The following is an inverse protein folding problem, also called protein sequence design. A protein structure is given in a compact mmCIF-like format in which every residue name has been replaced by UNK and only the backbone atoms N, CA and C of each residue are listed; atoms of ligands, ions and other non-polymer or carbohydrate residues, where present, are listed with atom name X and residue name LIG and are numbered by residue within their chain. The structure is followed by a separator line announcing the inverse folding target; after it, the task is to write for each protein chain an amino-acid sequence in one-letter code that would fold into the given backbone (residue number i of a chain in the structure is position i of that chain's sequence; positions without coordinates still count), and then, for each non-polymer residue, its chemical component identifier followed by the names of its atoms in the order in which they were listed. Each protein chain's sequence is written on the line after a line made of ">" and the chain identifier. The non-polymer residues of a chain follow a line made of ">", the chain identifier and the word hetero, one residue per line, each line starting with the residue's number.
data_IF_558464988383
#
_entry.id   IF_558464988383
#
_cell.length_a   1.000
_cell.length_b   1.000
_cell.length_c   1.000
_cell.angle_alpha   90.00
_cell.angle_beta   90.00
_cell.angle_gamma   90.00
#
_symmetry.space_group_name_H-M   'P 1'
#
loop_
_entity.id
_entity.type
_entity.pdbx_description
1 polymer ?
#
# COMPACT_ATOMS: atom_id res chain seq x y z
N UNK A 1 16.30 -1.31 -5.95
CA UNK A 1 16.34 -2.26 -3.96
C UNK A 1 17.47 -1.37 -3.33
N UNK A 2 16.31 -0.74 -1.89
CA UNK A 2 17.05 -0.13 -1.24
C UNK A 2 18.12 -0.65 -0.04
N UNK A 3 18.69 -0.32 0.33
CA UNK A 3 19.53 -1.07 1.20
C UNK A 3 20.91 -0.17 1.43
N UNK A 4 21.41 -0.53 2.60
CA UNK A 4 22.49 0.10 3.17
C UNK A 4 23.82 0.02 2.91
N UNK A 5 24.75 0.27 2.43
CA UNK A 5 26.28 -0.26 2.55
C UNK A 5 27.34 0.48 2.89
N UNK A 6 28.14 0.05 3.83
CA UNK A 6 29.51 0.67 4.67
C UNK A 6 30.63 -0.36 3.98
N UNK A 7 31.36 0.15 4.23
CA UNK A 7 33.04 -0.58 3.49
C UNK A 7 33.59 -0.82 4.88
N UNK A 8 35.06 -1.43 5.08
CA UNK A 8 35.71 -1.95 5.81
C UNK A 8 36.31 -1.26 7.41
N UNK A 9 35.72 -0.06 6.92
CA UNK A 9 36.47 1.07 7.75
C UNK A 9 34.59 1.21 9.36
N UNK A 10 33.71 0.68 8.85
CA UNK A 10 32.70 0.69 9.60
C UNK A 10 32.48 -0.42 10.34
N UNK A 11 32.11 -1.55 11.64
CA UNK A 11 32.11 -2.42 12.16
C UNK A 11 30.32 -2.08 12.45
N UNK A 12 29.86 -3.69 12.49
CA UNK A 12 28.27 -3.76 12.76
C UNK A 12 28.31 -4.50 14.65
N UNK A 13 28.16 -3.56 15.24
CA UNK A 13 27.98 -4.12 16.91
C UNK A 13 26.93 -4.88 16.90
N UNK A 14 25.71 -4.26 16.74
CA UNK A 14 24.35 -5.65 17.06
C UNK A 14 23.38 -5.17 15.89
N UNK A 15 22.48 -6.16 15.84
CA UNK A 15 21.49 -5.83 15.10
C UNK A 15 20.24 -6.65 15.66
N UNK A 16 19.03 -5.70 15.35
CA UNK A 16 17.54 -6.74 16.43
C UNK A 16 16.60 -6.24 15.29
N UNK A 17 15.53 -6.68 15.30
CA UNK A 17 14.30 -6.65 14.45
C UNK A 17 12.80 -7.07 15.33
N UNK A 18 12.13 -6.69 14.69
CA UNK A 18 10.87 -7.13 15.55
C UNK A 18 9.82 -6.78 15.03
N UNK A 19 8.60 -7.24 14.84
CA UNK A 19 7.86 -6.96 13.72
C UNK A 19 6.39 -6.98 14.43
N UNK A 20 6.03 -5.99 14.60
CA UNK A 20 4.17 -6.05 15.64
C UNK A 20 3.51 -4.93 15.11
N UNK A 21 2.07 -5.40 14.49
CA UNK A 21 1.18 -5.22 13.81
C UNK A 21 1.45 -4.57 12.36
N UNK A 22 2.06 -5.50 11.78
CA UNK A 22 2.23 -5.20 10.31
C UNK A 22 3.25 -4.19 10.02
N UNK A 23 3.91 -3.35 11.45
CA UNK A 23 5.19 -2.45 11.11
C UNK A 23 6.39 -3.44 11.70
N UNK A 24 7.37 -3.42 10.77
CA UNK A 24 9.02 -4.02 11.05
C UNK A 24 9.99 -2.49 11.50
N UNK A 25 10.04 -2.91 12.99
CA UNK A 25 11.18 -2.06 13.67
C UNK A 25 12.49 -2.64 13.43
N UNK A 26 13.45 -1.94 12.86
CA UNK A 26 15.05 -2.27 12.92
C UNK A 26 16.36 -1.54 13.46
N UNK A 27 16.53 -2.22 14.87
CA UNK A 27 17.68 -1.21 14.96
C UNK A 27 18.98 -1.77 14.55
N UNK A 28 19.75 -0.89 14.32
CA UNK A 28 21.18 -1.27 13.74
C UNK A 28 22.32 -0.27 14.70
N UNK A 29 23.20 -0.44 15.25
CA UNK A 29 24.43 -0.05 15.99
C UNK A 29 25.23 -0.64 15.02
N UNK A 30 25.72 0.97 14.21
CA UNK A 30 27.56 0.78 13.66
C UNK A 30 28.47 1.62 14.78
N UNK A 31 29.94 1.14 14.29
CA UNK A 31 30.17 2.18 14.91
C UNK A 31 31.70 2.60 13.81
N UNK A 32 32.23 3.56 13.47
CA UNK A 32 32.83 3.74 12.87
C UNK A 32 34.08 4.78 13.33
N UNK A 33 35.09 5.09 13.04
CA UNK A 33 36.04 6.06 13.37
C UNK A 33 36.32 7.34 12.46
N UNK A 34 35.35 6.84 11.05
CA UNK A 34 35.59 8.09 10.08
C UNK A 34 34.49 9.05 9.93
N UNK A 35 33.95 10.33 10.19
CA UNK A 35 33.17 11.13 9.83
C UNK A 35 32.23 10.70 8.65
N UNK A 36 33.32 10.67 7.74
CA UNK A 36 32.80 10.75 6.03
C UNK A 36 31.81 9.53 5.72
N UNK A 37 32.40 8.50 5.91
CA UNK A 37 31.26 7.04 6.07
C UNK A 37 30.34 7.16 7.44
N UNK A 38 30.23 8.07 8.64
CA UNK A 38 29.56 7.89 8.98
C UNK A 38 27.96 8.90 8.26
N UNK A 39 28.77 10.05 7.74
CA UNK A 39 27.69 10.78 6.58
C UNK A 39 27.41 10.09 5.55
N UNK A 40 27.64 9.25 5.02
CA UNK A 40 27.28 8.16 3.69
C UNK A 40 26.48 7.53 4.16
N UNK A 41 26.77 6.91 5.06
CA UNK A 41 25.43 6.04 5.77
C UNK A 41 24.31 6.79 6.07
N UNK A 42 24.27 8.03 6.90
CA UNK A 42 23.10 8.50 7.40
C UNK A 42 22.62 9.29 6.06
N UNK A 43 22.93 9.48 5.06
CA UNK A 43 22.33 9.99 3.55
C UNK A 43 21.31 8.71 2.65
N UNK A 44 22.44 7.68 3.34
CA UNK A 44 21.41 6.48 2.34
C UNK A 44 20.29 5.95 3.22
N UNK A 45 20.26 6.28 4.31
CA UNK A 45 18.91 6.27 5.19
C UNK A 45 18.00 7.18 4.88
N UNK A 46 18.65 8.14 4.48
CA UNK A 46 17.42 9.34 3.91
C UNK A 46 16.95 9.03 2.90
N UNK A 47 17.67 8.56 1.97
CA UNK A 47 17.35 8.07 0.52
C UNK A 47 16.30 6.90 0.59
N UNK A 48 16.62 6.10 1.18
CA UNK A 48 15.69 5.18 1.70
C UNK A 48 13.96 5.92 2.16
N UNK A 49 14.77 6.29 3.11
CA UNK A 49 12.98 7.33 3.33
C UNK A 49 11.73 7.89 2.42
N UNK A 50 12.68 8.32 1.73
CA UNK A 50 12.36 8.97 0.48
C UNK A 50 11.89 8.02 -0.69
N UNK A 51 12.48 7.01 -1.30
CA UNK A 51 11.68 6.17 -1.72
C UNK A 51 10.52 5.20 -1.05
N UNK A 52 10.68 4.87 0.38
CA UNK A 52 9.66 4.78 0.72
C UNK A 52 8.24 5.50 0.74
N UNK A 53 8.88 7.18 1.17
CA UNK A 53 7.42 8.01 0.97
C UNK A 53 7.18 7.90 -0.78
N UNK A 54 7.85 7.72 -1.55
CA UNK A 54 7.29 7.68 -2.98
C UNK A 54 6.42 6.28 -3.56
N UNK A 55 7.28 5.65 -2.92
CA UNK A 55 6.53 3.43 -3.01
C UNK A 55 5.16 4.07 -2.54
N UNK A 56 5.41 4.34 -1.06
CA UNK A 56 3.78 5.02 -0.36
C UNK A 56 2.75 5.60 -0.64
N UNK A 57 3.34 6.23 -1.79
CA UNK A 57 1.63 7.38 -2.79
C UNK A 57 1.18 6.68 -3.74
N UNK A 58 -0.25 5.91 -3.30
CA UNK A 58 -0.99 5.12 -4.11
C UNK A 58 -1.05 5.37 -5.38
N UNK A 59 -0.51 4.78 -6.71
CA UNK A 59 -0.79 5.33 -7.81
C UNK A 59 -2.55 6.16 -7.87
N UNK A 60 -2.33 7.64 -8.16
CA UNK A 60 -3.34 8.32 -8.52
C UNK A 60 -4.24 6.99 -9.60
N UNK A 61 -5.37 6.22 -9.28
CA UNK A 61 -6.15 5.32 -10.35
C UNK A 61 -6.07 6.62 -11.89
N UNK A 62 -5.62 6.29 -12.80
CA UNK A 62 -5.98 6.84 -14.13
C UNK A 62 -7.74 6.85 -14.21
N UNK A 63 -8.05 7.75 -14.66
CA UNK A 63 -9.50 8.16 -14.30
C UNK A 63 -9.82 7.30 -15.48
N UNK A 64 -10.70 5.86 -15.24
CA UNK A 64 -10.36 5.24 -16.76
C UNK A 64 -11.94 5.95 -17.01
N UNK A 65 -11.95 5.98 -18.23
CA UNK A 65 -13.36 6.53 -19.26
C UNK A 65 -14.50 6.62 -18.22
N UNK A 66 -15.61 6.94 -17.70
CA UNK A 66 -16.70 6.17 -17.31
C UNK A 66 -17.56 5.54 -18.19
N UNK A 67 -17.43 4.48 -18.39
CA UNK A 67 -18.14 3.25 -19.27
C UNK A 67 -19.52 3.35 -18.57
N UNK A 68 -20.46 4.16 -19.46
CA UNK A 68 -21.72 4.24 -19.29
C UNK A 68 -22.53 3.52 -18.93
N UNK A 69 -23.64 3.53 -17.57
CA UNK A 69 -24.30 2.71 -17.24
C UNK A 69 -25.27 2.02 -18.19
N UNK A 70 -24.92 0.72 -18.74
CA UNK A 70 -25.93 0.09 -19.86
C UNK A 70 -26.64 -0.36 -18.69
N UNK A 71 -27.79 -0.01 -18.24
CA UNK A 71 -29.06 -0.24 -17.03
C UNK A 71 -29.29 -1.62 -18.00
N UNK A 72 -28.73 -2.69 -17.15
CA UNK A 72 -29.42 -4.26 -17.40
C UNK A 72 -30.94 -4.13 -17.04
N UNK A 73 -31.56 -3.57 -17.62
CA UNK A 73 -33.33 -3.52 -17.57
C UNK A 73 -34.17 -5.01 -17.65
N UNK A 74 -34.13 -5.84 -16.27
CA UNK A 74 -35.10 -6.85 -16.53
C UNK A 74 -36.24 -6.37 -16.93
N UNK A 75 -36.64 -7.39 -17.97
CA UNK A 75 -38.25 -7.64 -18.04
C UNK A 75 -39.46 -7.21 -17.07
N UNK A 76 -40.25 -6.58 -16.61
CA UNK A 76 -41.05 -6.84 -15.67
C UNK A 76 -42.19 -8.23 -15.47
N UNK A 77 -41.97 -8.87 -14.76
CA UNK A 77 -42.63 -9.66 -14.79
C UNK A 77 -44.64 -9.53 -15.33
N UNK A 78 -45.29 -10.04 -15.78
CA UNK A 78 -46.52 -10.17 -16.14
C UNK A 78 -47.61 -9.92 -15.03
N UNK A 79 -48.34 -9.18 -14.05
CA UNK A 79 -48.91 -9.76 -13.17
C UNK A 79 -50.37 -10.09 -14.09
N UNK A 80 -50.65 -11.20 -14.04
CA UNK A 80 -52.05 -11.81 -14.11
C UNK A 80 -53.21 -11.15 -12.78
N UNK A 81 -53.89 -10.22 -13.56
CA UNK A 81 -55.17 -9.77 -12.53
C UNK A 81 -56.55 -11.22 -13.19
N UNK A 82 -56.74 -11.53 -11.74
CA UNK A 82 -57.46 -12.68 -11.77
C UNK A 82 -59.18 -11.19 -11.60
N UNK A 83 -60.20 -11.36 -12.15
CA UNK A 83 -61.22 -11.09 -11.79
C UNK A 83 -62.17 -11.38 -10.82
N UNK A 84 -62.17 -11.33 -10.05
CA UNK A 84 -63.05 -11.86 -9.07
C UNK A 84 -64.48 -11.48 -9.31
N UNK A 85 -64.72 -10.95 -10.06
CA UNK A 85 -66.70 -10.63 -10.00
C UNK A 85 -67.10 -11.98 -10.31
N UNK A 86 -68.23 -11.77 -9.92
CA UNK A 86 -69.34 -13.34 -10.11
C UNK A 86 -68.99 -14.46 -9.47
N UNK A 87 -69.61 -14.33 -8.47
CA UNK A 87 -69.70 -15.64 -7.32
C UNK A 87 -70.42 -14.75 -6.05
N UNK A 88 -71.65 -14.09 -6.54
CA UNK A 88 -72.50 -13.32 -5.59
C UNK A 88 -73.99 -13.85 -5.78
N UNK A 89 -74.06 -15.19 -5.93
CA UNK A 89 -76.00 -15.16 -5.85
C UNK A 89 -76.41 -16.71 -6.02
#
# INVERSE_FOLDING_TARGET
>A
MSGIYFGGGVRLKSHSALTKGGKSTIKIELETADHYEAASILRQLDEVGQEQKKSGKPAKPEAQPRRAKEQLRLAAPLLQLEDQRERDT
#
